data_IF_186428122740
#
_entry.id   IF_186428122740
#
_cell.length_a   1.000
_cell.length_b   1.000
_cell.length_c   1.000
_cell.angle_alpha   90.00
_cell.angle_beta   90.00
_cell.angle_gamma   90.00
#
_symmetry.space_group_name_H-M   'P 1'
#
loop_
_entity.id
_entity.type
_entity.pdbx_description
1 polymer ?
#
# COMPACT_ATOMS: atom_id res chain seq x y z
N UNK A 1 -0.84 -5.63 -24.98
CA UNK A 1 0.03 -5.25 -23.99
C UNK A 1 -0.22 -4.02 -23.46
N UNK A 2 -0.89 -3.03 -24.35
CA UNK A 2 -1.91 -1.68 -23.66
C UNK A 2 -2.43 -1.83 -22.60
N UNK A 3 -3.62 -2.92 -22.47
CA UNK A 3 -4.56 -3.08 -21.87
C UNK A 3 -3.44 -3.36 -20.05
N UNK A 4 -3.43 -3.97 -20.11
CA UNK A 4 -2.14 -4.28 -18.95
C UNK A 4 -1.32 -3.09 -18.79
N UNK A 5 -0.58 -2.77 -19.45
CA UNK A 5 0.04 -0.94 -19.17
C UNK A 5 -1.35 -0.04 -18.27
N UNK A 6 -2.31 -0.23 -19.03
CA UNK A 6 -2.92 0.88 -18.35
C UNK A 6 -3.67 0.13 -16.91
N UNK A 7 -3.49 -0.73 -16.93
CA UNK A 7 -4.16 -1.35 -15.17
C UNK A 7 -2.82 -1.43 -14.07
N UNK A 8 -1.85 -1.82 -14.60
CA UNK A 8 -0.43 -1.56 -14.14
C UNK A 8 -0.47 0.27 -13.51
N UNK A 9 -0.30 0.73 -14.14
CA UNK A 9 -0.47 2.47 -14.04
C UNK A 9 -1.34 2.89 -13.55
N UNK A 10 -2.69 2.38 -13.57
CA UNK A 10 -3.93 2.84 -12.48
C UNK A 10 -3.89 2.48 -10.96
N UNK A 11 -2.76 0.98 -10.74
CA UNK A 11 -2.60 0.78 -9.76
C UNK A 11 -1.33 1.55 -9.01
N UNK A 12 -0.51 1.68 -9.45
CA UNK A 12 1.14 2.67 -9.47
C UNK A 12 0.57 3.85 -9.21
N UNK A 13 -0.65 4.42 -9.44
CA UNK A 13 -1.02 5.92 -9.20
C UNK A 13 -1.94 5.57 -8.32
N UNK A 14 -2.14 4.56 -7.81
CA UNK A 14 -2.93 4.46 -6.35
C UNK A 14 -4.42 4.02 -6.17
N UNK A 15 -4.91 3.80 -7.72
CA UNK A 15 -6.06 3.40 -7.74
C UNK A 15 -6.26 2.03 -7.11
N UNK A 16 -6.48 1.28 -6.31
CA UNK A 16 -5.85 0.28 -5.65
C UNK A 16 -7.41 -0.90 -5.57
N UNK A 17 -8.51 -0.62 -5.61
CA UNK A 17 -9.86 -1.18 -5.71
C UNK A 17 -10.03 -1.53 -6.85
N UNK A 18 -10.73 -2.43 -7.18
CA UNK A 18 -11.35 -2.79 -8.57
C UNK A 18 -12.30 -1.78 -9.05
N UNK A 19 -13.07 -0.36 -7.86
CA UNK A 19 -14.08 0.25 -8.84
C UNK A 19 -13.35 1.02 -9.47
N UNK A 20 -11.93 1.52 -8.31
CA UNK A 20 -11.42 2.31 -8.78
C UNK A 20 -10.11 2.31 -10.07
N UNK A 21 -9.77 1.13 -9.94
CA UNK A 21 -8.88 0.52 -11.61
C UNK A 21 -10.20 0.50 -12.82
N UNK A 22 -11.28 0.28 -12.92
CA UNK A 22 -12.51 0.03 -13.41
C UNK A 22 -12.57 1.72 -14.49
N UNK A 23 -12.90 2.92 -13.15
CA UNK A 23 -13.37 3.75 -13.66
C UNK A 23 -12.12 4.69 -13.97
N UNK A 24 -10.79 4.77 -13.55
CA UNK A 24 -9.33 4.78 -14.42
C UNK A 24 -8.73 4.46 -15.55
N UNK A 25 -9.49 3.51 -15.84
CA UNK A 25 -9.18 2.65 -17.31
C UNK A 25 -10.13 2.47 -17.71
N UNK A 26 -11.57 2.23 -17.92
CA UNK A 26 -12.73 2.14 -18.78
C UNK A 26 -12.51 0.71 -18.99
N UNK A 27 -12.14 -0.16 -18.72
CA UNK A 27 -12.07 -1.08 -18.94
C UNK A 27 -13.28 -1.68 -18.07
N UNK A 28 -13.98 -3.10 -18.77
CA UNK A 28 -15.47 -3.60 -18.63
C UNK A 28 -14.57 -4.66 -17.32
N UNK A 29 -15.66 -4.21 -16.15
CA UNK A 29 -15.17 -5.49 -14.70
C UNK A 29 -14.84 -6.40 -15.34
N UNK A 30 -15.93 -7.22 -15.79
CA UNK A 30 -15.64 -8.67 -16.44
C UNK A 30 -14.40 -8.61 -16.84
N UNK A 31 -14.33 -8.11 -17.60
CA UNK A 31 -12.54 -8.53 -18.54
C UNK A 31 -11.52 -7.79 -17.49
N UNK A 32 -11.39 -6.70 -17.00
CA UNK A 32 -10.53 -6.35 -16.24
C UNK A 32 -10.65 -7.09 -14.91
N UNK A 33 -11.45 -7.90 -14.07
CA UNK A 33 -10.93 -9.16 -13.39
C UNK A 33 -10.47 -10.28 -14.11
N UNK A 34 -10.23 -10.74 -15.40
CA UNK A 34 -9.65 -11.54 -16.13
C UNK A 34 -8.00 -11.12 -15.86
N UNK A 35 -8.06 -9.47 -16.29
CA UNK A 35 -6.53 -9.41 -16.94
C UNK A 35 -5.82 -8.95 -15.19
N UNK A 36 -6.65 -8.53 -14.07
CA UNK A 36 -6.03 -8.45 -12.88
C UNK A 36 -5.59 -10.01 -12.03
N UNK A 37 -6.37 -11.09 -12.58
CA UNK A 37 -5.86 -12.45 -11.86
C UNK A 37 -4.42 -12.82 -12.89
N UNK A 38 -4.56 -12.37 -14.13
CA UNK A 38 -3.05 -12.57 -14.83
C UNK A 38 -2.04 -12.11 -14.00
N UNK A 39 -2.19 -10.88 -13.92
CA UNK A 39 -1.05 -9.99 -13.19
C UNK A 39 -0.81 -10.40 -11.71
N UNK A 40 -1.82 -10.53 -10.92
CA UNK A 40 -1.64 -11.61 -9.64
C UNK A 40 -0.87 -13.11 -9.87
N UNK A 41 -1.07 -13.64 -10.48
CA UNK A 41 -0.30 -15.02 -11.19
C UNK A 41 0.78 -14.55 -11.33
N UNK A 42 0.93 -13.48 -12.68
CA UNK A 42 2.29 -13.03 -12.76
C UNK A 42 3.22 -12.80 -11.92
N UNK A 43 2.93 -12.25 -10.97
CA UNK A 43 3.20 -11.79 -9.81
C UNK A 43 3.92 -9.91 -9.68
N UNK A 44 3.19 -9.74 -11.18
CA UNK A 44 3.17 -8.28 -11.21
C UNK A 44 2.39 -7.06 -10.01
N UNK A 45 1.34 -7.76 -10.24
CA UNK A 45 0.77 -7.26 -8.57
C UNK A 45 0.62 -8.10 -7.74
N UNK A 46 0.16 -7.64 -6.31
CA UNK A 46 -0.71 -8.10 -4.83
C UNK A 46 -1.75 -7.90 -4.53
N UNK A 47 -1.84 -8.66 -4.07
CA UNK A 47 -3.79 -8.33 -2.78
C UNK A 47 -2.83 -7.78 -1.63
N UNK A 48 -3.05 -6.96 -1.18
CA UNK A 48 -3.05 -6.16 0.40
C UNK A 48 -4.59 -6.86 1.20
N UNK A 49 -4.54 -7.31 2.12
CA UNK A 49 -5.60 -7.32 3.05
C UNK A 49 -5.70 -6.93 4.53
N UNK A 50 -6.60 -6.39 5.05
CA UNK A 50 -6.08 -6.04 6.33
C UNK A 50 -5.90 -6.89 7.53
N UNK A 51 -5.26 -6.25 8.36
CA UNK A 51 -4.25 -7.54 8.81
C UNK A 51 -5.39 -8.27 10.04
N UNK A 52 -6.24 -7.85 10.17
CA UNK A 52 -7.91 -8.92 10.90
C UNK A 52 -8.63 -9.97 9.75
N UNK A 53 -8.21 -9.85 8.53
CA UNK A 53 -9.19 -9.98 7.57
C UNK A 53 -8.81 -12.09 7.75
N UNK A 54 -10.15 -11.74 7.94
CA UNK A 54 -10.10 -13.88 7.51
C UNK A 54 -10.41 -14.39 6.36
N UNK A 55 -9.80 -15.67 6.77
CA UNK A 55 -9.92 -16.28 5.26
C UNK A 55 -10.94 -16.08 4.66
N UNK A 56 -12.20 -16.21 4.82
CA UNK A 56 -13.01 -16.14 4.03
C UNK A 56 -13.20 -14.99 3.00
N UNK A 57 -12.66 -13.86 3.43
CA UNK A 57 -12.50 -12.18 3.22
C UNK A 57 -11.29 -12.01 2.39
N UNK A 58 -10.31 -12.93 2.75
CA UNK A 58 -8.95 -12.85 1.70
C UNK A 58 -9.48 -13.93 0.50
N UNK A 59 -10.14 -15.05 0.57
CA UNK A 59 -10.91 -15.25 -0.61
C UNK A 59 -11.74 -14.86 -1.67
N UNK A 60 -12.31 -13.44 -1.30
CA UNK A 60 -13.26 -12.77 -1.95
C UNK A 60 -12.47 -11.89 -2.58
N UNK A 61 -12.78 -12.43 -3.95
CA UNK A 61 -11.80 -11.45 -5.05
C UNK A 61 -12.20 -10.16 -5.05
N UNK A 62 -13.46 -9.64 -4.07
CA UNK A 62 -13.58 -8.37 -4.53
C UNK A 62 -12.97 -7.07 -3.16
N UNK A 63 -12.85 -8.27 -2.21
CA UNK A 63 -11.85 -7.63 -1.00
C UNK A 63 -10.43 -7.74 -1.47
N UNK A 64 -9.90 -6.62 -0.56
CA UNK A 64 -7.99 -6.17 -0.38
C UNK A 64 -7.96 -5.33 -1.76
N UNK A 65 -6.72 -4.50 -1.66
CA UNK A 65 -6.11 -3.60 -2.14
C UNK A 65 -5.16 -4.11 -3.13
N UNK A 66 -4.70 -4.10 -4.83
CA UNK A 66 -3.86 -4.40 -5.78
C UNK A 66 -2.57 -3.21 -5.35
N UNK A 67 -1.82 -3.65 -4.99
CA UNK A 67 -0.59 -3.04 -5.07
C UNK A 67 0.30 -3.68 -6.15
N UNK A 68 0.85 -3.00 -6.81
CA UNK A 68 2.48 -3.13 -7.84
C UNK A 68 3.27 -4.04 -6.72
N UNK A 69 3.76 -5.08 -7.03
CA UNK A 69 4.57 -6.23 -6.05
C UNK A 69 6.28 -5.70 -5.75
N UNK A 70 6.58 -4.93 -7.03
CA UNK A 70 7.97 -4.57 -7.19
C UNK A 70 7.88 -3.19 -6.85
N UNK A 71 8.99 -2.31 -6.09
CA UNK A 71 8.62 -0.82 -6.08
C UNK A 71 9.59 -0.10 -7.88
N UNK A 72 10.61 -0.88 -8.24
CA UNK A 72 10.83 -0.16 -9.42
C UNK A 72 9.31 0.62 -10.32
N UNK A 73 9.00 -1.51 -10.41
CA UNK A 73 8.20 -1.18 -11.35
C UNK A 73 7.08 -0.19 -11.11
N UNK A 74 6.40 -0.05 -9.93
CA UNK A 74 5.84 1.28 -9.46
C UNK A 74 6.33 2.43 -9.67
N UNK A 75 7.72 2.91 -9.70
CA UNK A 75 7.94 3.94 -9.92
C UNK A 75 7.89 4.08 -11.37
N UNK A 76 8.07 3.22 -12.20
CA UNK A 76 8.01 3.31 -13.77
C UNK A 76 6.91 3.31 -13.71
N UNK A 77 5.96 3.09 -13.52
CA UNK A 77 4.57 3.17 -14.15
C UNK A 77 3.85 4.11 -13.66
N UNK A 78 4.60 4.75 -12.50
CA UNK A 78 3.78 6.15 -11.92
C UNK A 78 4.50 7.34 -12.55
N UNK A 79 5.51 7.36 -12.87
CA UNK A 79 6.55 8.77 -13.37
C UNK A 79 7.01 8.57 -14.61
N UNK A 80 7.87 7.42 -14.91
CA UNK A 80 8.35 7.30 -16.15
C UNK A 80 7.59 6.64 -17.54
N UNK A 81 7.09 6.00 -17.62
CA UNK A 81 5.54 4.86 -18.45
C UNK A 81 4.94 6.55 -18.79
N UNK A 82 3.38 7.43 -18.27
CA UNK A 82 3.17 8.58 -18.17
C UNK A 82 4.27 9.33 -19.83
N UNK A 83 5.57 9.35 -18.92
CA UNK A 83 6.30 10.81 -19.76
C UNK A 83 7.57 9.93 -20.65
N UNK A 84 7.20 9.13 -21.13
CA UNK A 84 8.40 8.50 -21.99
C UNK A 84 8.80 9.42 -22.99
N UNK A 85 7.86 9.40 -23.70
CA UNK A 85 7.80 10.39 -25.27
C UNK A 85 8.80 11.63 -24.94
N UNK A 86 8.78 12.49 -23.61
CA UNK A 86 9.73 13.66 -22.85
C UNK A 86 10.39 13.22 -22.73
N UNK A 87 10.95 11.99 -22.04
CA UNK A 87 12.30 11.81 -21.61
C UNK A 87 13.41 11.33 -22.94
N UNK A 88 12.41 10.62 -23.94
CA UNK A 88 13.08 10.08 -25.07
C UNK A 88 13.48 11.79 -26.19
N UNK A 89 12.69 12.71 -25.96
CA UNK A 89 12.73 13.93 -26.61
C UNK A 89 14.04 14.70 -25.46
N UNK A 90 14.82 14.02 -24.46
CA UNK A 90 15.94 14.54 -24.08
C UNK A 90 15.06 15.15 -22.16
N UNK A 91 13.86 15.78 -22.32
CA UNK A 91 13.51 16.42 -21.12
C UNK A 91 13.50 15.75 -19.59
N UNK A 92 14.87 14.93 -19.07
CA UNK A 92 14.22 14.25 -17.81
C UNK A 92 13.99 14.92 -16.54
N UNK A 93 15.28 16.38 -16.68
CA UNK A 93 15.09 17.56 -15.97
C UNK A 93 13.81 18.17 -15.38
N UNK A 94 12.97 18.30 -16.41
CA UNK A 94 11.74 18.77 -16.39
C UNK A 94 10.55 17.66 -15.72
N UNK A 95 10.79 16.95 -16.49
CA UNK A 95 9.99 15.34 -15.89
C UNK A 95 10.45 15.24 -14.29
N UNK A 96 11.65 15.31 -14.10
CA UNK A 96 11.79 15.24 -12.24
C UNK A 96 11.35 16.08 -11.49
N UNK A 97 11.58 18.02 -11.95
CA UNK A 97 10.99 18.73 -11.26
C UNK A 97 9.65 18.93 -11.31
N UNK A 98 8.99 18.88 -12.45
CA UNK A 98 7.47 18.76 -12.64
C UNK A 98 6.60 17.58 -12.06
N UNK A 99 6.96 16.60 -12.06
CA UNK A 99 6.00 15.69 -11.88
C UNK A 99 6.42 14.79 -10.90
N UNK A 100 8.01 14.24 -10.97
CA UNK A 100 8.47 13.34 -9.72
C UNK A 100 8.37 13.54 -8.56
N UNK A 101 9.19 15.33 -8.34
CA UNK A 101 9.60 15.84 -7.25
C UNK A 101 8.22 15.95 -6.53
N UNK A 102 7.76 16.48 -7.25
CA UNK A 102 6.37 16.85 -6.24
C UNK A 102 5.50 15.97 -5.42
N UNK A 103 5.39 14.80 -6.09
CA UNK A 103 4.88 13.60 -5.57
C UNK A 103 5.28 12.55 -4.48
N UNK A 104 6.93 12.91 -4.82
CA UNK A 104 8.06 12.30 -4.32
C UNK A 104 8.11 11.56 -2.91
N UNK A 105 7.35 12.81 -1.94
CA UNK A 105 7.21 12.77 -0.61
C UNK A 105 5.88 11.76 -0.42
N UNK A 106 4.93 11.62 -1.31
CA UNK A 106 3.84 10.77 -1.17
C UNK A 106 4.33 9.24 -1.54
N UNK A 107 4.99 9.23 -2.95
CA UNK A 107 5.83 7.91 -3.17
C UNK A 107 6.05 6.86 -2.07
N UNK A 108 6.97 8.11 -1.33
CA UNK A 108 8.22 7.92 -0.47
C UNK A 108 7.46 6.83 1.12
N UNK A 109 6.18 7.96 1.71
CA UNK A 109 5.87 7.35 2.36
C UNK A 109 4.92 6.02 2.32
N UNK A 110 5.02 5.73 1.00
CA UNK A 110 4.19 4.02 1.12
C UNK A 110 5.45 3.31 1.19
N UNK A 111 6.42 3.51 0.81
CA UNK A 111 7.62 2.32 0.92
C UNK A 111 8.06 2.25 2.07
N UNK A 112 8.07 3.66 2.97
CA UNK A 112 8.46 3.76 4.33
C UNK A 112 7.86 2.90 5.48
N UNK A 113 6.57 2.64 4.88
CA UNK A 113 5.18 1.88 6.02
C UNK A 113 6.01 0.57 5.72
N UNK A 114 6.52 0.10 4.14
CA UNK A 114 6.79 -1.20 3.77
C UNK A 114 8.46 -1.60 4.73
N UNK A 115 8.58 -0.82 4.79
CA UNK A 115 10.57 -0.54 5.39
C UNK A 115 10.03 -0.47 7.31
N UNK A 116 9.20 0.23 7.38
CA UNK A 116 9.03 0.06 9.09
C UNK A 116 8.52 -1.28 9.21
N UNK A 117 7.53 -1.96 8.72
CA UNK A 117 6.89 -3.51 8.74
C UNK A 117 7.95 -4.03 8.61
N UNK A 118 9.23 -4.35 7.84
CA UNK A 118 10.46 -5.34 7.82
C UNK A 118 11.34 -5.03 8.88
N UNK A 119 11.35 -3.47 9.51
CA UNK A 119 11.76 -3.59 11.06
C UNK A 119 11.58 -4.43 11.70
N UNK A 120 10.09 -4.09 11.88
CA UNK A 120 9.52 -4.60 12.93
C UNK A 120 9.28 -5.89 13.21
N UNK A 121 9.42 -6.28 11.94
CA UNK A 121 9.02 -8.47 11.55
C UNK A 121 10.87 -8.79 11.93
N UNK A 122 12.04 -7.67 11.86
CA UNK A 122 13.22 -8.35 12.30
C UNK A 122 13.34 -7.90 13.87
N UNK A 123 13.10 -7.56 14.34
CA UNK A 123 13.03 -6.95 15.79
C UNK A 123 11.80 -8.24 16.56
N UNK A 124 10.77 -8.48 16.51
CA UNK A 124 10.19 -9.80 16.57
C UNK A 124 10.97 -10.90 16.55
N UNK A 125 11.84 -11.45 15.05
CA UNK A 125 12.75 -12.30 15.59
C UNK A 125 13.53 -12.48 16.30
N UNK A 126 14.34 -11.18 16.62
CA UNK A 126 15.23 -11.36 17.64
C UNK A 126 14.68 -10.75 19.21
N UNK A 127 13.26 -10.81 19.39
CA UNK A 127 12.58 -11.12 20.85
C UNK A 127 12.87 -9.67 21.50
N UNK A 128 12.66 -8.58 20.45
CA UNK A 128 13.38 -7.52 21.32
C UNK A 128 12.17 -6.14 21.07
N UNK A 129 10.89 -7.06 21.10
CA UNK A 129 9.80 -6.16 21.85
C UNK A 129 9.10 -6.58 22.86
N UNK A 130 8.08 -6.30 23.05
CA UNK A 130 7.35 -6.99 24.51
C UNK A 130 6.79 -7.67 24.42
N UNK A 131 6.20 -8.34 23.14
CA UNK A 131 5.77 -9.21 23.09
C UNK A 131 5.89 -9.81 21.90
N UNK A 132 5.86 -11.63 21.14
CA UNK A 132 5.82 -11.95 19.49
C UNK A 132 4.63 -12.10 19.04
N UNK A 133 4.30 -11.33 18.15
CA UNK A 133 3.52 -11.02 17.00
C UNK A 133 3.85 -12.26 16.01
N UNK A 134 2.00 -12.34 15.91
CA UNK A 134 2.07 -13.81 14.63
C UNK A 134 1.67 -13.67 13.25
N UNK A 135 0.82 -12.16 13.23
CA UNK A 135 0.71 -10.93 12.62
C UNK A 135 0.97 -9.84 12.78
N UNK A 136 1.56 -9.16 11.22
CA UNK A 136 1.95 -7.64 11.44
C UNK A 136 1.05 -7.03 9.88
N UNK A 137 0.76 -6.14 9.37
CA UNK A 137 0.39 -5.47 8.18
C UNK A 137 -0.43 -4.10 8.81
N UNK A 138 -0.71 -3.78 7.43
CA UNK A 138 -1.53 -2.41 7.67
C UNK A 138 -3.32 -2.85 7.92
N UNK A 139 -4.01 -2.37 8.78
CA UNK A 139 -5.45 -2.37 9.29
C UNK A 139 -5.87 -0.78 8.72
N UNK A 140 -7.15 -1.23 8.43
CA UNK A 140 -8.03 -0.23 7.69
C UNK A 140 -9.94 -0.97 8.09
N UNK A 141 -10.49 0.11 7.85
CA UNK A 141 -12.16 -0.19 7.93
C UNK A 141 -12.87 1.01 6.62
N UNK A 142 -14.32 1.17 6.90
CA UNK A 142 -14.69 2.28 6.27
C UNK A 142 -14.33 3.50 6.07
N UNK A 143 -13.60 4.07 7.67
CA UNK A 143 -13.26 5.43 8.15
C UNK A 143 -12.04 5.41 8.31
N UNK A 144 -11.07 4.89 8.63
CA UNK A 144 -10.01 4.76 9.72
C UNK A 144 -8.88 3.98 8.48
N UNK A 145 -7.95 4.10 9.12
CA UNK A 145 -6.73 3.34 8.62
C UNK A 145 -5.65 3.41 9.75
N UNK A 146 -5.09 2.67 9.95
CA UNK A 146 -3.40 2.48 10.62
C UNK A 146 -2.84 1.87 10.53
N UNK A 147 -1.23 2.40 9.87
CA UNK A 147 0.01 1.95 9.34
C UNK A 147 0.17 0.89 9.69
N UNK A 148 0.51 0.22 10.79
CA UNK A 148 0.76 -0.55 11.26
C UNK A 148 0.05 -0.87 12.32
N UNK A 149 -0.40 -2.32 12.27
CA UNK A 149 -0.82 -3.02 13.77
C UNK A 149 -0.35 -4.17 13.40
N UNK A 150 0.02 -5.26 14.52
CA UNK A 150 0.63 -6.20 15.01
C UNK A 150 -0.15 -6.83 16.30
N UNK A 151 -0.30 -7.98 15.93
CA UNK A 151 -1.47 -8.99 17.18
C UNK A 151 -0.56 -10.24 17.05
N UNK A 152 -0.28 -10.70 18.70
CA UNK A 152 -0.37 -11.89 18.99
C UNK A 152 -0.90 -13.09 18.82
N UNK A 153 -0.85 -14.15 18.92
CA UNK A 153 -1.57 -15.17 18.11
C UNK A 153 -2.98 -15.32 19.06
N UNK A 154 -3.20 -14.94 20.44
CA UNK A 154 -4.32 -14.63 21.21
C UNK A 154 -5.12 -13.39 20.71
N UNK A 155 -4.52 -12.57 19.88
CA UNK A 155 -5.06 -11.28 19.78
C UNK A 155 -4.92 -10.48 20.96
N UNK A 156 -4.67 -10.57 21.98
CA UNK A 156 -4.80 -10.15 23.64
C UNK A 156 -3.47 -8.69 23.63
N UNK A 157 -2.64 -9.08 22.86
CA UNK A 157 -1.09 -7.87 22.57
C UNK A 157 -1.49 -7.47 21.41
N UNK A 158 -1.45 -6.11 21.30
CA UNK A 158 -1.44 -5.21 19.96
C UNK A 158 -0.12 -4.42 20.58
N UNK A 159 0.33 -4.24 19.01
CA UNK A 159 1.17 -2.79 19.03
C UNK A 159 0.70 -1.60 17.64
N UNK A 160 0.41 -0.90 17.95
CA UNK A 160 -0.30 0.16 16.69
C UNK A 160 0.87 1.08 16.51
N UNK A 161 0.93 1.23 15.13
CA UNK A 161 2.28 2.30 14.43
C UNK A 161 1.69 3.27 13.70
N UNK A 162 1.90 4.08 13.56
CA UNK A 162 1.76 5.65 12.34
C UNK A 162 3.17 5.79 11.49
N UNK A 163 3.08 5.64 10.39
CA UNK A 163 4.45 5.93 9.60
C UNK A 163 4.26 7.48 9.68
N UNK A 164 5.51 8.18 9.63
CA UNK A 164 5.85 9.71 9.43
C UNK A 164 6.76 9.59 8.50
N UNK A 165 6.30 9.93 7.08
CA UNK A 165 8.05 10.42 6.34
C UNK A 165 8.13 11.78 6.19
N UNK A 166 8.67 12.52 7.39
CA UNK A 166 8.78 13.95 7.16
C UNK A 166 9.89 14.37 7.75
N UNK A 167 10.47 15.70 7.37
CA UNK A 167 11.76 15.98 7.85
C UNK A 167 11.01 16.73 9.28
N UNK A 168 10.26 17.33 9.84
CA UNK A 168 9.85 17.87 10.99
C UNK A 168 9.70 16.42 12.22
N UNK A 169 9.77 16.72 12.92
CA UNK A 169 9.28 16.13 14.38
C UNK A 169 8.69 15.61 14.33
N UNK A 170 8.29 14.36 14.98
CA UNK A 170 7.02 13.54 15.20
C UNK A 170 6.51 13.94 16.51
N UNK A 171 5.03 15.13 16.36
CA UNK A 171 4.83 15.54 17.66
C UNK A 171 4.03 14.47 18.26
N UNK A 172 3.29 15.37 19.42
CA UNK A 172 2.76 14.16 20.26
C UNK A 172 0.85 13.90 19.90
N UNK A 173 0.77 15.48 18.72
CA UNK A 173 -0.27 15.35 18.24
C UNK A 173 -0.44 13.53 17.41
N UNK A 174 0.40 13.36 16.68
CA UNK A 174 0.70 11.91 16.17
C UNK A 174 -0.31 10.95 17.17
N UNK A 175 0.98 10.82 18.40
CA UNK A 175 0.29 9.82 19.16
C UNK A 175 -0.89 9.54 19.74
N UNK A 176 -1.56 11.02 20.37
CA UNK A 176 -2.96 11.06 20.68
C UNK A 176 -3.96 10.61 19.69
N UNK A 177 -3.66 10.77 18.03
CA UNK A 177 -4.62 10.22 17.39
C UNK A 177 -4.53 8.77 16.96
N UNK A 178 -3.06 8.15 17.25
CA UNK A 178 -3.55 7.02 17.38
C UNK A 178 -4.08 6.26 18.32
N UNK A 179 -3.85 6.74 19.32
CA UNK A 179 -4.21 6.39 20.81
C UNK A 179 -6.07 6.51 20.94
N UNK A 180 -6.69 7.57 19.66
CA UNK A 180 -8.00 7.61 19.57
C UNK A 180 -8.46 6.37 18.86
N UNK A 181 -7.53 5.94 18.02
CA UNK A 181 -7.80 5.00 16.98
C UNK A 181 -7.65 3.56 17.68
N UNK A 182 -7.00 3.96 18.48
CA UNK A 182 -7.38 2.09 19.47
C UNK A 182 -8.42 1.96 20.34
N UNK A 183 -9.34 3.14 20.72
CA UNK A 183 -10.53 2.71 21.07
C UNK A 183 -12.00 2.16 20.37
N UNK A 184 -11.87 2.13 18.69
CA UNK A 184 -12.33 1.65 17.67
C UNK A 184 -12.21 0.08 17.48
N UNK A 185 -10.87 -0.42 17.79
CA UNK A 185 -10.77 -1.67 17.50
C UNK A 185 -11.26 -2.82 18.50
N UNK A 186 -11.64 -2.07 20.10
CA UNK A 186 -12.36 -2.25 20.92
C UNK A 186 -13.71 -2.85 20.87
N UNK A 187 -13.94 -2.33 19.91
CA UNK A 187 -15.72 -2.21 19.70
C UNK A 187 -16.57 -3.71 18.62
N UNK A 188 -15.15 -4.41 18.04
CA UNK A 188 -15.94 -5.58 16.80
C UNK A 188 -15.26 -6.58 17.76
#
# INVERSE_FOLDING_TARGET
TSVYNAIIEAVALGNTKLNDIHQKTQIEKSKLSVYLKNLLELGILCKEFSVDANIKEQANVQRGLYKVTDNFFRFWYAFVFPNISELEAGDAEGIYKYVVERELERYTSYVFEDVCQQYLRRQNRLHLLPFYFTKIGRWWNKTDEIDIMAVNYQKTDIILGECKYKQSVVDVKDLKHLQAKQSLNNKN
#
